data_IF_676522389055
#
_entry.id   IF_676522389055
#
_cell.length_a   1.000
_cell.length_b   1.000
_cell.length_c   1.000
_cell.angle_alpha   90.00
_cell.angle_beta   90.00
_cell.angle_gamma   90.00
#
_symmetry.space_group_name_H-M   'P 1'
#
loop_
_entity.id
_entity.type
_entity.pdbx_description
1 polymer ?
#
# COMPACT_ATOMS: atom_id res chain seq x y z
N UNK A 1 -8.14 45.61 1.31
CA UNK A 1 -8.69 44.32 1.10
C UNK A 1 -8.05 43.29 1.60
N UNK A 2 -8.75 43.17 3.26
CA UNK A 2 -7.92 41.92 4.10
C UNK A 2 -8.17 41.00 3.32
N UNK A 3 -7.11 39.77 2.65
CA UNK A 3 -7.58 38.37 2.54
C UNK A 3 -8.02 37.46 3.60
N UNK A 4 -8.61 36.76 3.33
CA UNK A 4 -9.56 35.93 4.36
C UNK A 4 -8.81 35.07 5.06
N UNK A 5 -8.21 35.04 5.94
CA UNK A 5 -7.44 33.96 6.75
C UNK A 5 -8.27 32.47 7.11
N UNK A 6 -7.68 31.32 6.15
CA UNK A 6 -7.89 30.52 6.47
C UNK A 6 -8.29 30.21 7.64
N UNK A 7 -9.48 29.32 8.14
CA UNK A 7 -9.58 28.78 9.21
C UNK A 7 -8.37 28.20 9.96
N UNK A 8 -7.53 28.34 11.07
CA UNK A 8 -6.72 27.93 12.15
C UNK A 8 -8.01 26.21 12.54
N UNK A 9 -7.42 25.28 11.63
CA UNK A 9 -7.55 23.83 12.34
C UNK A 9 -7.79 23.80 13.82
N UNK A 10 -9.18 23.79 14.47
CA UNK A 10 -9.19 24.02 16.03
C UNK A 10 -9.12 22.82 16.33
N UNK A 11 -9.01 22.69 17.49
CA UNK A 11 -8.43 21.58 18.41
C UNK A 11 -9.37 20.70 18.86
N UNK A 12 -10.60 20.95 18.44
CA UNK A 12 -11.92 20.29 18.65
C UNK A 12 -12.26 19.42 17.64
N UNK A 13 -11.68 19.00 16.41
CA UNK A 13 -12.21 18.22 15.58
C UNK A 13 -12.20 17.06 16.39
N UNK A 14 -13.35 16.06 15.70
CA UNK A 14 -13.28 14.76 16.28
C UNK A 14 -12.30 13.33 15.42
N UNK A 15 -11.69 13.13 16.32
CA UNK A 15 -11.28 11.55 16.23
C UNK A 15 -12.02 10.65 15.69
N UNK A 16 -12.21 10.04 14.41
CA UNK A 16 -13.25 8.61 14.41
C UNK A 16 -12.49 7.77 13.66
N UNK A 17 -12.47 6.48 13.91
CA UNK A 17 -12.32 5.49 13.13
C UNK A 17 -12.77 4.97 12.03
N UNK A 18 -11.90 4.71 11.35
CA UNK A 18 -12.71 3.91 9.63
C UNK A 18 -13.10 2.80 9.96
N UNK A 19 -14.44 2.32 9.95
CA UNK A 19 -15.41 1.55 9.72
C UNK A 19 -15.91 0.95 8.88
N UNK A 20 -15.69 1.96 7.41
CA UNK A 20 -16.37 1.63 5.89
C UNK A 20 -15.85 0.19 5.47
N UNK A 21 -16.77 -0.39 4.59
CA UNK A 21 -15.71 -1.26 3.90
C UNK A 21 -14.82 -0.10 2.31
N UNK A 22 -14.11 -0.78 2.00
CA UNK A 22 -13.35 -0.64 1.16
C UNK A 22 -14.29 -0.09 -0.40
N UNK A 23 -14.72 1.39 -0.81
CA UNK A 23 -15.48 1.55 -1.88
C UNK A 23 -14.58 0.64 -3.41
N UNK A 24 -13.04 0.66 -3.15
CA UNK A 24 -12.74 -0.02 -4.36
C UNK A 24 -11.34 -1.25 -3.86
N UNK A 25 -11.16 -1.88 -4.67
CA UNK A 25 -10.16 -3.34 -4.92
C UNK A 25 -9.09 -2.43 -3.93
N UNK A 26 -8.42 -2.95 -2.85
CA UNK A 26 -7.46 -2.12 -2.29
C UNK A 26 -5.99 -2.20 -2.84
N UNK A 27 -6.18 -4.13 -3.85
CA UNK A 27 -5.59 -4.72 -4.80
C UNK A 27 -4.83 -3.40 -5.71
N UNK A 28 -5.37 -2.59 -6.10
CA UNK A 28 -5.40 -1.06 -7.15
C UNK A 28 -3.91 -0.52 -6.65
N UNK A 29 -3.80 -0.35 -5.35
CA UNK A 29 -2.77 0.45 -4.95
C UNK A 29 -1.50 -0.24 -4.99
N UNK A 30 -0.25 -0.03 -4.76
CA UNK A 30 1.08 -0.09 -4.40
C UNK A 30 1.71 1.06 -4.20
N UNK A 31 2.70 0.91 -3.35
CA UNK A 31 3.54 1.49 -2.44
C UNK A 31 5.05 0.83 -2.56
N UNK A 32 6.04 1.02 -3.45
CA UNK A 32 6.73 0.10 -3.18
C UNK A 32 8.11 1.30 -2.29
N UNK A 33 8.28 0.68 -1.31
CA UNK A 33 9.97 1.08 -0.60
C UNK A 33 11.12 1.86 -1.55
N UNK A 34 12.03 2.52 -1.03
CA UNK A 34 13.04 2.42 -2.00
C UNK A 34 14.08 1.56 -1.84
N UNK A 35 14.14 0.81 -0.68
CA UNK A 35 14.85 -0.23 -0.58
C UNK A 35 14.09 -2.38 -1.36
N UNK A 36 13.12 -1.75 -1.92
CA UNK A 36 12.97 -3.07 -2.61
C UNK A 36 13.46 -2.54 -3.95
N UNK A 37 13.82 -3.72 -4.61
CA UNK A 37 14.51 -3.29 -6.39
C UNK A 37 13.47 -3.38 -7.35
N UNK A 38 13.52 -2.38 -8.12
CA UNK A 38 12.63 -2.39 -8.86
C UNK A 38 11.94 -3.08 -10.14
N UNK A 39 12.91 -4.37 -10.22
CA UNK A 39 12.46 -5.37 -11.11
C UNK A 39 11.79 -6.69 -9.79
N UNK A 40 11.57 -6.16 -8.51
CA UNK A 40 10.89 -7.63 -7.84
C UNK A 40 9.49 -7.52 -8.10
N UNK A 41 8.69 -8.11 -8.49
CA UNK A 41 6.88 -8.27 -8.78
C UNK A 41 6.40 -7.92 -7.81
N UNK A 42 5.22 -7.37 -7.75
CA UNK A 42 4.14 -7.33 -6.23
C UNK A 42 3.94 -8.50 -6.16
N UNK A 43 3.19 -9.04 -4.63
CA UNK A 43 3.03 -10.46 -4.55
C UNK A 43 1.51 -10.05 -4.17
N UNK A 44 0.40 -9.87 -4.93
CA UNK A 44 -1.01 -9.48 -4.50
C UNK A 44 -1.36 -10.62 -3.78
N UNK A 45 -2.28 -10.34 -2.77
CA UNK A 45 -2.87 -11.73 -2.05
C UNK A 45 -4.65 -11.19 -2.01
N UNK A 46 -5.21 -12.21 -2.96
CA UNK A 46 -6.22 -12.41 -3.44
C UNK A 46 -7.92 -12.65 -2.22
N UNK A 47 -7.32 -12.84 -1.22
CA UNK A 47 -7.97 -13.61 -0.13
C UNK A 47 -7.84 -11.65 0.79
N UNK A 48 -6.99 -11.54 1.09
CA UNK A 48 -6.83 -9.82 1.68
C UNK A 48 -7.55 -8.62 0.50
N UNK A 49 -7.31 -8.97 -0.70
CA UNK A 49 -7.50 -7.50 -1.82
C UNK A 49 -6.29 -6.70 -1.41
N UNK A 50 -5.12 -6.99 -1.53
CA UNK A 50 -4.24 -5.98 -1.35
C UNK A 50 -2.82 -6.45 -2.32
N UNK A 51 -1.85 -6.02 -2.17
CA UNK A 51 -0.64 -6.12 -2.19
C UNK A 51 0.03 -6.32 -0.79
N UNK A 52 0.44 -7.39 -0.85
CA UNK A 52 1.02 -8.05 0.73
C UNK A 52 3.27 -7.73 1.16
N UNK A 53 3.32 -7.54 -0.36
CA UNK A 53 4.81 -8.09 -0.61
C UNK A 53 5.38 -7.68 -1.74
N UNK A 54 6.81 -8.44 -1.76
CA UNK A 54 7.23 -8.55 -3.02
C UNK A 54 8.11 -9.56 -3.25
N UNK A 55 8.70 -9.82 -4.86
CA UNK A 55 8.91 -11.27 -4.60
C UNK A 55 10.07 -10.90 -6.50
N UNK A 56 11.58 -11.32 -6.00
CA UNK A 56 12.29 -11.28 -6.75
C UNK A 56 12.91 -12.58 -6.85
N UNK A 57 13.50 -13.00 -8.35
CA UNK A 57 14.16 -14.17 -8.46
C UNK A 57 15.18 -13.68 -9.11
N UNK A 58 16.28 -14.07 -9.05
CA UNK A 58 17.43 -13.39 -9.97
C UNK A 58 18.48 -14.33 -9.62
N UNK A 59 18.97 -15.07 -10.88
CA UNK A 59 20.24 -16.50 -10.89
C UNK A 59 18.94 -17.52 -9.94
N UNK A 60 19.87 -18.04 -8.90
CA UNK A 60 19.59 -19.31 -8.10
C UNK A 60 18.61 -19.18 -6.79
N UNK A 61 18.48 -17.72 -6.70
CA UNK A 61 17.78 -17.08 -5.22
C UNK A 61 16.64 -16.45 -5.64
N UNK A 62 15.44 -16.81 -5.10
CA UNK A 62 14.41 -16.21 -4.68
C UNK A 62 14.51 -15.26 -3.59
N UNK A 63 14.03 -14.03 -3.28
CA UNK A 63 14.24 -13.16 -2.01
C UNK A 63 13.04 -12.70 -2.58
N UNK A 64 12.07 -12.48 -1.63
CA UNK A 64 10.87 -12.07 -0.44
C UNK A 64 11.13 -11.23 0.52
N UNK A 65 10.31 -9.70 0.17
CA UNK A 65 10.21 -8.49 0.93
C UNK A 65 9.23 -8.46 1.03
N UNK A 66 8.91 -8.07 2.19
CA UNK A 66 7.83 -7.33 2.98
C UNK A 66 7.41 -6.12 2.44
N UNK A 67 5.85 -5.38 2.57
CA UNK A 67 6.14 -3.96 2.45
C UNK A 67 7.29 -2.99 2.96
N UNK A 68 7.72 -2.80 3.66
CA UNK A 68 8.68 -2.23 4.50
C UNK A 68 10.19 -2.32 3.51
N UNK A 69 10.20 -3.28 2.88
CA UNK A 69 11.54 -3.61 1.96
C UNK A 69 12.55 -4.28 2.99
N UNK A 70 12.12 -5.11 3.83
CA UNK A 70 12.89 -6.20 4.49
C UNK A 70 12.50 -7.37 4.01
N UNK A 71 14.11 -8.18 3.63
CA UNK A 71 13.95 -9.47 3.58
C UNK A 71 12.95 -10.33 4.62
N UNK A 72 12.15 -10.98 4.22
CA UNK A 72 11.55 -12.12 5.14
C UNK A 72 11.53 -13.28 4.73
N UNK A 73 12.43 -13.93 3.24
CA UNK A 73 12.76 -15.10 3.16
C UNK A 73 13.73 -15.18 2.22
N UNK A 74 14.51 -16.00 1.84
CA UNK A 74 16.01 -16.23 0.95
C UNK A 74 15.31 -17.65 0.20
N UNK A 75 15.20 -17.84 -0.60
CA UNK A 75 14.84 -19.44 -1.22
C UNK A 75 15.76 -19.98 -2.26
N UNK A 76 15.78 -21.20 -2.89
CA UNK A 76 16.69 -21.40 -3.79
C UNK A 76 15.21 -21.59 -5.19
N UNK A 77 16.15 -20.82 -6.16
CA UNK A 77 15.06 -20.86 -7.52
C UNK A 77 15.63 -22.14 -8.16
N UNK A 78 14.33 -22.84 -8.33
CA UNK A 78 14.54 -23.71 -9.46
C UNK A 78 14.28 -23.26 -10.64
N UNK A 79 15.12 -23.87 -11.36
CA UNK A 79 15.80 -23.04 -13.00
C UNK A 79 14.07 -22.96 -13.35
N UNK A 80 14.19 -21.50 -13.88
CA UNK A 80 12.98 -20.66 -14.76
C UNK A 80 12.50 -21.17 -15.70
N UNK A 81 11.70 -22.29 -16.09
CA UNK A 81 10.88 -22.72 -17.13
C UNK A 81 9.88 -21.57 -17.87
N UNK A 82 10.18 -20.61 -18.11
CA UNK A 82 9.53 -19.99 -18.52
C UNK A 82 8.83 -18.55 -17.98
N UNK A 83 9.64 -17.61 -18.66
CA UNK A 83 9.57 -15.75 -17.92
C UNK A 83 8.05 -15.27 -18.39
N UNK A 84 7.38 -15.59 -17.89
CA UNK A 84 6.26 -15.00 -18.00
C UNK A 84 6.18 -13.18 -17.65
N UNK A 85 5.38 -13.13 -18.50
CA UNK A 85 5.19 -11.16 -18.71
C UNK A 85 4.12 -11.29 -18.12
N UNK A 86 4.03 -11.87 -16.75
CA UNK A 86 2.98 -11.36 -15.69
C UNK A 86 3.32 -10.24 -14.85
N UNK A 87 2.68 -9.21 -14.90
CA UNK A 87 2.86 -7.80 -13.94
C UNK A 87 2.99 -8.03 -12.28
N UNK A 88 2.44 -9.04 -12.10
CA UNK A 88 1.77 -9.11 -10.30
C UNK A 88 2.47 -10.77 -10.53
N UNK A 89 2.37 -11.42 -9.22
CA UNK A 89 2.38 -12.77 -8.49
C UNK A 89 1.30 -12.74 -7.94
N UNK A 90 0.73 -13.81 -7.57
CA UNK A 90 -0.90 -14.21 -7.08
C UNK A 90 -0.67 -14.78 -5.81
N UNK A 91 -1.22 -14.62 -4.77
CA UNK A 91 -1.32 -15.49 -3.57
C UNK A 91 -3.00 -15.69 -2.97
N UNK A 92 -3.43 -16.58 -3.09
CA UNK A 92 -4.49 -16.76 -2.77
C UNK A 92 -5.01 -18.41 -2.62
N UNK A 93 -6.08 -18.54 -1.79
CA UNK A 93 -6.62 -19.98 -1.72
C UNK A 93 -6.78 -20.68 -2.90
N UNK A 94 -7.34 -19.76 -3.90
CA UNK A 94 -7.48 -20.90 -5.24
C UNK A 94 -6.40 -20.58 -5.90
N UNK A 95 -5.44 -19.92 -5.79
CA UNK A 95 -4.26 -19.74 -7.10
C UNK A 95 -2.99 -21.32 -7.01
N UNK A 96 -3.05 -21.95 -7.69
CA UNK A 96 -2.14 -22.59 -8.00
C UNK A 96 -0.83 -22.03 -8.30
N UNK A 97 0.35 -22.53 -8.30
CA UNK A 97 2.33 -22.42 -8.41
C UNK A 97 1.74 -21.98 -9.95
N UNK A 98 2.14 -21.15 -10.52
CA UNK A 98 2.51 -20.87 -12.22
C UNK A 98 1.27 -20.77 -12.66
N UNK A 99 -0.06 -21.07 -12.21
CA UNK A 99 -1.04 -20.69 -12.78
C UNK A 99 -1.51 -19.31 -13.35
N UNK A 100 -1.77 -18.78 -14.25
CA UNK A 100 -2.15 -17.83 -15.01
C UNK A 100 -3.38 -17.38 -15.10
N UNK A 101 -3.84 -16.51 -14.50
CA UNK A 101 -5.33 -16.34 -14.55
C UNK A 101 -5.94 -14.16 -14.74
N UNK A 102 -6.76 -13.99 -14.28
CA UNK A 102 -7.60 -12.62 -13.92
C UNK A 102 -7.77 -13.35 -12.62
N UNK A 103 -6.99 -11.36 -11.57
CA UNK A 103 -7.50 -11.60 -10.30
C UNK A 103 -8.66 -10.97 -10.17
N UNK A 104 -9.38 -10.81 -8.75
CA UNK A 104 -10.48 -10.29 -8.63
C UNK A 104 -10.42 -8.50 -8.79
N UNK A 105 -8.97 -7.94 -8.57
CA UNK A 105 -8.44 -6.48 -9.00
C UNK A 105 -8.48 -5.90 -10.70
N UNK A 106 -9.00 -7.69 -11.70
CA UNK A 106 -8.83 -6.96 -12.74
C UNK A 106 -7.46 -6.98 -13.38
N UNK A 107 -6.85 -7.53 -12.21
CA UNK A 107 -5.01 -7.14 -13.27
C UNK A 107 -4.72 -8.70 -13.81
N UNK A 108 -4.08 -9.02 -14.51
CA UNK A 108 -3.32 -10.58 -14.80
C UNK A 108 -2.37 -10.78 -13.98
N UNK A 109 -2.47 -12.04 -13.29
CA UNK A 109 -1.05 -12.25 -12.12
C UNK A 109 -0.97 -13.67 -12.70
N UNK A 110 0.30 -14.34 -12.32
CA UNK A 110 0.70 -15.96 -11.96
C UNK A 110 0.99 -16.20 -10.59
N UNK A 111 0.49 -17.50 -10.09
CA UNK A 111 0.15 -18.05 -8.90
C UNK A 111 1.65 -17.74 -8.38
N UNK A 112 1.62 -17.86 -6.88
CA UNK A 112 3.34 -17.93 -6.54
C UNK A 112 3.48 -18.86 -6.18
N UNK A 113 4.94 -19.26 -6.65
CA UNK A 113 5.56 -20.42 -6.38
C UNK A 113 6.23 -19.95 -5.14
N UNK A 114 5.63 -20.25 -3.86
CA UNK A 114 6.94 -20.09 -2.69
C UNK A 114 5.84 -20.98 -1.47
N UNK A 115 6.98 -21.16 -0.73
CA UNK A 115 6.58 -21.37 0.73
C UNK A 115 5.59 -21.67 1.56
N UNK A 116 4.22 -22.22 2.23
CA UNK A 116 3.22 -21.37 2.98
C UNK A 116 3.45 -20.55 4.24
N UNK A 117 4.87 -21.49 4.74
CA UNK A 117 5.78 -20.11 5.62
C UNK A 117 5.74 -18.66 5.13
N UNK A 118 6.08 -18.69 3.90
CA UNK A 118 6.86 -17.34 3.50
C UNK A 118 5.58 -16.27 2.97
N UNK A 119 4.89 -17.30 2.83
CA UNK A 119 2.92 -16.68 2.62
C UNK A 119 2.88 -16.29 4.38
N UNK A 120 2.39 -16.93 4.67
CA UNK A 120 2.04 -16.94 6.46
C UNK A 120 2.73 -15.26 7.06
N UNK A 121 4.24 -15.53 6.70
CA UNK A 121 4.86 -14.30 7.22
C UNK A 121 4.65 -13.25 6.47
N UNK A 122 4.47 -12.57 5.03
CA UNK A 122 4.23 -11.93 4.15
C UNK A 122 2.59 -11.23 5.10
N UNK A 123 1.69 -12.18 5.27
CA UNK A 123 0.30 -11.68 5.54
C UNK A 123 0.42 -11.32 7.36
N UNK A 124 1.09 -11.85 8.22
CA UNK A 124 1.69 -11.38 9.21
C UNK A 124 2.02 -10.32 9.50
N UNK A 125 2.81 -9.70 8.75
CA UNK A 125 4.07 -8.64 8.29
C UNK A 125 3.06 -7.61 8.07
N UNK A 126 2.05 -7.31 7.17
CA UNK A 126 0.66 -6.80 6.51
C UNK A 126 -0.44 -6.87 7.90
N UNK A 127 -0.51 -7.67 8.33
CA UNK A 127 -1.63 -7.31 9.49
C UNK A 127 -0.74 -6.66 10.54
N UNK A 128 0.40 -6.70 10.88
CA UNK A 128 0.69 -6.05 12.19
C UNK A 128 1.24 -4.49 11.30
N UNK A 129 1.18 -4.40 10.14
CA UNK A 129 0.95 -2.70 9.79
C UNK A 129 -0.17 -2.22 9.68
N UNK A 130 -1.22 -2.93 9.63
CA UNK A 130 -2.67 -2.63 9.50
C UNK A 130 -3.19 -2.47 11.30
N UNK A 131 -2.74 -3.39 12.08
CA UNK A 131 -2.91 -3.38 13.17
C UNK A 131 -3.39 -1.69 14.31
N UNK A 132 -2.66 -0.83 14.33
CA UNK A 132 -2.31 0.13 14.78
C UNK A 132 -3.60 0.93 13.97
N UNK A 133 -4.26 1.94 14.77
CA UNK A 133 -5.74 2.43 14.54
C UNK A 133 -5.47 3.50 14.19
N UNK A 134 -6.13 4.18 12.98
CA UNK A 134 -5.75 5.41 12.06
C UNK A 134 -7.03 5.86 12.25
N UNK A 135 -7.34 7.54 12.85
CA UNK A 135 -8.44 7.91 13.42
C UNK A 135 -8.23 8.96 12.03
N UNK A 136 -9.37 9.72 12.09
CA UNK A 136 -9.75 10.51 11.00
C UNK A 136 -10.41 12.18 11.39
N UNK A 137 -10.60 13.00 10.65
CA UNK A 137 -11.75 14.06 10.59
C UNK A 137 -12.87 13.72 9.76
N UNK A 138 -13.68 14.06 9.59
CA UNK A 138 -15.08 14.25 9.74
C UNK A 138 -15.09 14.24 8.13
N UNK A 139 -14.05 15.43 7.90
CA UNK A 139 -13.75 15.46 6.14
C UNK A 139 -13.16 14.41 5.42
N UNK A 140 -11.80 13.83 6.37
CA UNK A 140 -11.58 12.80 6.08
C UNK A 140 -11.79 11.53 5.69
N UNK A 141 -12.93 11.13 6.67
CA UNK A 141 -13.44 10.11 6.53
C UNK A 141 -14.79 10.03 5.35
N UNK A 142 -14.99 11.13 5.03
CA UNK A 142 -16.10 11.65 3.77
C UNK A 142 -15.20 11.16 3.05
N UNK A 143 -14.16 11.80 2.38
CA UNK A 143 -13.06 11.70 1.43
C UNK A 143 -12.57 9.87 1.06
N UNK A 144 -12.64 9.09 2.35
CA UNK A 144 -12.44 7.53 2.08
C UNK A 144 -13.60 6.81 1.59
N UNK A 145 -14.76 7.44 1.57
CA UNK A 145 -15.78 6.73 1.23
C UNK A 145 -15.94 7.09 -0.18
N UNK A 146 -15.34 8.05 -1.18
CA UNK A 146 -15.69 8.15 -2.10
C UNK A 146 -14.54 7.50 -3.46
N UNK A 147 -15.11 7.18 -3.96
CA UNK A 147 -14.35 5.86 -4.67
C UNK A 147 -12.72 6.34 -5.23
N UNK A 148 -13.23 7.79 -5.80
CA UNK A 148 -12.00 8.47 -6.86
C UNK A 148 -11.15 8.98 -5.83
N UNK A 149 -11.15 9.39 -4.09
CA UNK A 149 -10.63 9.93 -3.42
C UNK A 149 -9.86 8.55 -2.08
N UNK A 150 -10.57 7.60 -2.11
CA UNK A 150 -10.26 6.71 -1.33
C UNK A 150 -8.98 6.29 -1.73
N UNK A 151 -7.85 6.02 -0.59
CA UNK A 151 -6.49 5.34 -0.35
C UNK A 151 -6.55 4.01 0.69
N UNK A 152 -6.20 2.99 0.34
CA UNK A 152 -6.67 1.83 1.45
C UNK A 152 -5.41 2.36 2.66
N UNK A 153 -6.24 2.01 3.61
CA UNK A 153 -5.35 2.31 5.09
C UNK A 153 -3.71 1.59 5.56
N UNK A 154 -3.53 0.44 4.63
CA UNK A 154 -2.11 0.35 4.52
C UNK A 154 -1.32 0.64 3.94
N UNK A 155 -1.84 1.26 2.72
CA UNK A 155 -1.19 2.79 2.34
C UNK A 155 -0.79 4.10 3.01
N UNK A 156 -1.93 4.15 3.39
CA UNK A 156 -1.60 5.51 4.26
C UNK A 156 -0.55 4.82 5.62
N UNK A 157 -0.69 3.97 6.09
CA UNK A 157 0.57 3.56 7.18
C UNK A 157 1.94 3.48 6.56
N UNK A 158 1.81 3.04 4.92
CA UNK A 158 3.49 3.37 4.39
C UNK A 158 3.95 4.14 4.17
N UNK A 159 2.69 5.26 3.74
CA UNK A 159 3.33 7.00 3.94
C UNK A 159 3.83 7.71 4.87
N UNK A 160 3.25 6.83 5.62
CA UNK A 160 3.74 7.79 7.33
C UNK A 160 4.93 7.21 7.48
N UNK A 161 5.38 5.59 7.12
CA UNK A 161 6.66 5.14 7.22
C UNK A 161 7.81 4.91 6.94
N UNK A 162 7.50 5.22 5.60
CA UNK A 162 8.30 4.92 4.46
C UNK A 162 8.06 6.28 3.49
N UNK A 163 7.33 7.25 3.83
CA UNK A 163 6.92 9.02 2.75
C UNK A 163 8.21 9.46 3.65
N UNK A 164 8.30 10.11 2.37
CA UNK A 164 9.30 12.33 2.71
C UNK A 164 8.51 12.90 3.54
N UNK A 165 8.81 13.40 4.98
CA UNK A 165 8.28 14.10 5.36
C UNK A 165 9.05 15.64 4.91
N UNK A 166 7.63 16.02 4.60
CA UNK A 166 7.80 17.86 4.12
C UNK A 166 7.88 18.81 4.83
N UNK A 167 6.70 18.42 6.46
CA UNK A 167 7.24 19.26 7.43
C UNK A 167 6.48 18.83 8.95
N UNK A 168 7.11 19.23 9.45
CA UNK A 168 6.48 19.05 11.07
C UNK A 168 6.66 20.30 11.67
N UNK A 169 5.46 20.69 11.98
CA UNK A 169 4.85 21.61 13.09
C UNK A 169 4.28 20.80 14.01
N UNK A 170 4.39 21.34 15.14
CA UNK A 170 3.82 20.82 16.50
C UNK A 170 1.87 20.15 16.14
N UNK A 171 1.46 21.19 15.61
CA UNK A 171 0.40 20.83 14.76
C UNK A 171 0.08 20.19 13.87
N UNK A 172 0.85 19.63 13.12
CA UNK A 172 0.69 19.13 11.53
C UNK A 172 2.12 18.43 10.93
N UNK A 173 1.99 17.20 10.94
CA UNK A 173 3.09 16.73 10.00
C UNK A 173 2.46 15.98 8.49
N UNK A 174 3.29 16.20 7.34
CA UNK A 174 2.73 16.49 6.05
C UNK A 174 4.04 15.08 5.20
N UNK A 175 3.39 14.15 5.23
CA UNK A 175 3.90 13.29 4.41
C UNK A 175 3.71 13.22 3.36
N UNK A 176 4.55 12.96 1.81
CA UNK A 176 4.45 12.52 0.48
C UNK A 176 5.13 11.43 0.29
N UNK A 177 4.40 10.26 -0.50
CA UNK A 177 4.83 8.63 -0.98
C UNK A 177 4.55 8.99 -2.57
N UNK A 178 5.57 8.32 -3.62
CA UNK A 178 4.86 7.77 -4.25
C UNK A 178 3.72 6.56 -4.21
N UNK A 179 2.87 6.69 -5.08
CA UNK A 179 1.97 5.52 -5.08
C UNK A 179 1.79 4.81 -6.52
N UNK A 180 1.38 3.64 -6.50
CA UNK A 180 0.51 3.22 -8.37
C UNK A 180 -0.56 2.89 -8.07
N UNK A 181 -1.45 3.36 -8.77
CA UNK A 181 -3.10 3.64 -8.92
C UNK A 181 -3.44 3.43 -9.68
N UNK A 182 -4.24 1.71 -9.88
CA UNK A 182 -4.38 0.59 -11.27
C UNK A 182 -2.94 1.24 -12.29
N UNK A 183 -2.18 0.64 -12.12
CA UNK A 183 -0.98 1.06 -12.75
C UNK A 183 -0.52 2.37 -13.35
N UNK A 184 -0.60 3.41 -12.52
CA UNK A 184 -0.68 4.81 -12.78
C UNK A 184 0.04 5.21 -11.84
N UNK A 185 0.99 5.83 -12.12
CA UNK A 185 1.85 6.33 -11.24
C UNK A 185 1.51 7.73 -10.44
N UNK A 186 1.32 7.98 -9.30
CA UNK A 186 0.21 8.59 -8.51
C UNK A 186 1.43 9.34 -7.03
N UNK A 187 1.16 10.46 -6.93
CA UNK A 187 1.80 11.24 -5.99
C UNK A 187 0.40 11.01 -4.77
N UNK A 188 0.97 10.79 -3.21
CA UNK A 188 0.03 10.70 -2.26
C UNK A 188 0.84 11.79 -1.32
N UNK A 189 -0.12 12.74 -0.84
CA UNK A 189 0.22 13.61 0.08
C UNK A 189 -0.47 13.46 0.94
N UNK A 190 -0.13 12.95 2.47
CA UNK A 190 -1.44 12.44 3.71
C UNK A 190 -0.51 13.99 4.95
N UNK A 191 -1.48 14.51 5.53
CA UNK A 191 -1.58 15.33 6.34
C UNK A 191 -2.23 14.84 7.43
N UNK A 192 -1.72 14.63 8.99
CA UNK A 192 -2.08 14.27 10.45
C UNK A 192 -1.27 15.15 11.34
N UNK A 193 -2.19 15.13 12.66
CA UNK A 193 -2.29 15.50 13.64
C UNK A 193 -1.20 15.03 14.83
N UNK A 194 0.28 15.27 14.83
CA UNK A 194 0.90 13.96 15.59
C UNK A 194 0.60 14.19 16.47
N UNK A 195 0.07 14.42 17.75
CA UNK A 195 -0.49 14.32 18.72
C UNK A 195 -1.20 12.62 19.11
N UNK A 196 -2.54 12.47 18.02
CA UNK A 196 -2.74 11.41 17.87
C UNK A 196 -3.27 10.66 16.73
N UNK A 197 -2.19 10.86 15.99
CA UNK A 197 -2.09 10.47 14.44
C UNK A 197 -3.87 10.71 13.78
N UNK A 198 -4.16 11.70 13.95
CA UNK A 198 -5.37 11.72 13.25
C UNK A 198 -5.20 12.46 11.95
N UNK A 199 -5.78 11.11 10.61
CA UNK A 199 -5.47 12.28 9.47
C UNK A 199 -6.67 12.83 9.19
N UNK A 200 -6.21 14.42 8.84
CA UNK A 200 -6.17 15.47 8.47
C UNK A 200 -7.12 15.81 6.80
N UNK A 201 -6.13 14.84 6.37
CA UNK A 201 -6.64 15.08 4.97
C UNK A 201 -5.44 13.97 3.99
N UNK A 202 -6.15 13.35 2.80
CA UNK A 202 -5.55 12.58 2.13
C UNK A 202 -5.85 13.16 0.34
N UNK A 203 -4.53 13.80 -0.05
CA UNK A 203 -4.68 13.97 -1.45
C UNK A 203 -4.10 13.19 -2.66
N UNK A 204 -4.09 12.83 -3.62
CA UNK A 204 -3.83 12.17 -4.87
C UNK A 204 -3.71 12.71 -5.90
N UNK A 205 -2.70 12.80 -6.89
CA UNK A 205 -2.77 13.09 -8.27
C UNK A 205 -1.47 12.65 -8.99
N UNK A 206 -2.32 12.28 -10.23
CA UNK A 206 -1.25 11.83 -11.16
C UNK A 206 0.06 12.41 -11.57
N UNK A 207 0.86 11.46 -11.29
CA UNK A 207 2.57 12.48 -11.85
C UNK A 207 2.86 11.94 -13.43
N UNK A 208 2.82 13.39 -14.28
CA UNK A 208 3.14 12.95 -15.42
C UNK A 208 4.51 11.67 -15.36
N UNK A 209 4.51 11.17 -16.41
CA UNK A 209 5.72 9.93 -16.65
C UNK A 209 6.92 10.13 -17.57
#
# INVERSE_FOLDING_TARGET
>A
MPSPCLPTATETELALPWTGRNPVSAGWFEMRPARVPRDALPVYDEDMDCIIGYHRSFASVASTYDLTGHVVALDACVDEAGAGRASLLVAGTLWQPRARGMTRSGAEGEGLAAPAATLARLRGRFIALARQPLHFTLAALADMQEPERFVPLHILRLAMRCGTRLAAAAEMARFVAPITRRGVPTALELTLRPRDHTVLRVRTWPVAG
#
